data_IF_409778934804
#
_entry.id   IF_409778934804
#
_cell.length_a   1.000
_cell.length_b   1.000
_cell.length_c   1.000
_cell.angle_alpha   90.00
_cell.angle_beta   90.00
_cell.angle_gamma   90.00
#
_symmetry.space_group_name_H-M   'P 1'
#
loop_
_entity.id
_entity.type
_entity.pdbx_description
1 polymer ?
#
# COMPACT_ATOMS: atom_id res chain seq x y z
N UNK A 1 14.16 33.51 -75.00
CA UNK A 1 13.25 35.04 -74.38
C UNK A 1 13.24 34.93 -72.89
N UNK A 2 14.33 34.75 -71.51
CA UNK A 2 14.19 35.37 -70.71
C UNK A 2 13.37 34.17 -69.55
N UNK A 3 13.54 33.11 -69.06
CA UNK A 3 13.69 33.12 -67.37
C UNK A 3 14.43 32.13 -67.33
N UNK A 4 15.78 31.81 -66.90
CA UNK A 4 16.67 30.77 -66.59
C UNK A 4 17.04 30.68 -64.71
N UNK A 5 17.09 29.52 -63.96
CA UNK A 5 17.53 28.25 -64.74
C UNK A 5 17.82 27.15 -63.74
N UNK A 6 17.28 25.98 -63.62
CA UNK A 6 18.06 24.83 -62.94
C UNK A 6 18.17 24.18 -61.52
N UNK A 7 17.63 22.77 -61.83
CA UNK A 7 18.15 21.68 -60.88
C UNK A 7 17.28 21.61 -59.49
N UNK A 8 17.01 20.34 -59.47
CA UNK A 8 17.31 18.83 -59.95
C UNK A 8 16.77 18.12 -59.10
N UNK A 9 16.42 16.69 -59.16
CA UNK A 9 16.21 15.35 -58.80
C UNK A 9 15.92 14.68 -57.74
N UNK A 10 15.04 13.77 -57.30
CA UNK A 10 15.09 12.67 -56.93
C UNK A 10 14.97 12.64 -55.53
N UNK A 11 13.80 12.15 -54.77
CA UNK A 11 14.11 10.54 -53.39
C UNK A 11 14.67 9.63 -53.75
N UNK A 12 14.75 8.80 -53.34
CA UNK A 12 14.36 8.27 -52.08
C UNK A 12 15.76 7.70 -51.11
N UNK A 13 15.64 7.59 -49.59
CA UNK A 13 15.91 5.94 -49.26
C UNK A 13 16.73 6.76 -47.26
N UNK A 14 16.22 5.99 -46.66
CA UNK A 14 16.82 5.11 -45.05
C UNK A 14 17.55 5.94 -44.50
N UNK A 15 17.00 5.96 -42.77
CA UNK A 15 17.78 5.36 -41.69
C UNK A 15 18.97 6.67 -41.13
N UNK A 16 18.35 6.80 -39.48
CA UNK A 16 18.76 6.61 -38.16
C UNK A 16 20.02 7.92 -38.14
N UNK A 17 20.06 7.68 -36.61
CA UNK A 17 19.67 7.38 -35.35
C UNK A 17 19.59 8.92 -34.16
N UNK A 18 19.44 8.23 -33.06
CA UNK A 18 20.15 9.21 -31.93
C UNK A 18 19.18 9.79 -30.85
N UNK A 19 18.55 9.25 -29.90
CA UNK A 19 18.38 10.02 -28.66
C UNK A 19 19.06 11.60 -28.07
N UNK A 20 18.05 12.02 -27.40
CA UNK A 20 18.63 13.35 -26.71
C UNK A 20 17.43 13.85 -26.32
N UNK A 21 17.35 13.84 -24.75
CA UNK A 21 16.70 14.13 -23.93
C UNK A 21 15.94 15.67 -23.43
N UNK A 22 15.93 16.13 -24.32
CA UNK A 22 16.01 17.64 -23.65
C UNK A 22 13.94 18.54 -24.23
N UNK A 23 13.19 17.45 -24.35
CA UNK A 23 11.93 18.05 -24.85
C UNK A 23 10.05 17.83 -24.06
N UNK A 24 10.74 17.16 -22.98
CA UNK A 24 9.90 17.15 -22.47
C UNK A 24 8.90 17.57 -20.75
N UNK A 25 9.45 18.69 -20.70
CA UNK A 25 9.17 20.10 -20.32
C UNK A 25 8.10 20.98 -20.61
N UNK A 26 6.67 20.71 -20.21
CA UNK A 26 6.13 22.00 -19.58
C UNK A 26 4.44 21.42 -19.76
N UNK A 27 3.87 21.17 -17.98
CA UNK A 27 2.20 21.09 -17.86
C UNK A 27 2.14 20.18 -16.85
N UNK A 28 1.71 20.51 -15.77
CA UNK A 28 1.84 19.70 -14.76
C UNK A 28 0.21 19.69 -13.70
N UNK A 29 -0.63 19.63 -14.90
CA UNK A 29 -2.04 19.68 -14.50
C UNK A 29 -2.19 17.93 -15.26
N UNK A 30 -1.27 17.49 -15.96
CA UNK A 30 -1.68 15.82 -16.33
C UNK A 30 -0.51 14.55 -15.22
N UNK A 31 -0.31 14.95 -14.19
CA UNK A 31 -0.07 13.68 -13.57
C UNK A 31 -1.03 12.77 -12.91
N UNK A 32 -2.21 13.20 -13.01
CA UNK A 32 -3.16 12.08 -13.73
C UNK A 32 -3.03 12.06 -15.49
N UNK A 33 -3.03 11.67 -16.03
CA UNK A 33 -2.95 10.85 -17.42
C UNK A 33 -4.30 10.64 -18.02
N UNK A 34 -4.61 11.45 -18.48
CA UNK A 34 -6.34 11.59 -19.26
C UNK A 34 -6.32 9.91 -19.51
N UNK A 35 -5.31 9.11 -20.01
CA UNK A 35 -5.70 7.66 -20.23
C UNK A 35 -5.33 7.13 -18.79
N UNK A 36 -5.03 7.31 -18.01
CA UNK A 36 -5.09 6.68 -16.50
C UNK A 36 -6.62 6.48 -16.04
N UNK A 37 -7.04 7.66 -15.99
CA UNK A 37 -8.71 7.90 -15.66
C UNK A 37 -9.14 7.52 -16.85
N UNK A 38 -9.07 7.17 -17.57
CA UNK A 38 -9.71 6.77 -18.97
C UNK A 38 -9.84 5.32 -18.94
N UNK A 39 -8.92 4.79 -18.43
CA UNK A 39 -8.23 3.48 -18.16
C UNK A 39 -8.96 2.91 -17.88
N UNK A 40 -9.36 2.87 -16.37
CA UNK A 40 -9.54 2.93 -14.70
C UNK A 40 -10.75 3.77 -14.29
N UNK A 41 -11.60 4.29 -15.45
CA UNK A 41 -13.12 5.26 -14.73
C UNK A 41 -13.25 4.76 -13.68
N UNK A 42 -13.65 6.01 -13.03
CA UNK A 42 -14.06 5.92 -11.27
C UNK A 42 -15.53 5.47 -11.72
N UNK A 43 -15.77 4.31 -10.89
CA UNK A 43 -16.59 3.02 -10.64
C UNK A 43 -16.69 3.80 -8.95
N UNK A 44 -17.89 4.30 -8.46
CA UNK A 44 -18.31 4.16 -7.42
C UNK A 44 -18.34 2.62 -6.99
N UNK A 45 -17.83 2.44 -5.73
CA UNK A 45 -18.05 1.43 -5.16
C UNK A 45 -19.41 1.20 -4.47
N UNK A 46 -20.45 0.04 -4.62
CA UNK A 46 -21.66 0.29 -3.80
C UNK A 46 -21.71 -0.09 -2.77
N UNK A 47 -20.51 0.25 -1.87
CA UNK A 47 -20.15 0.26 -0.39
C UNK A 47 -21.16 1.06 0.17
N UNK A 48 -21.73 1.03 1.53
CA UNK A 48 -22.43 2.15 2.29
C UNK A 48 -21.46 3.23 2.71
N UNK A 49 -22.09 4.04 2.14
CA UNK A 49 -21.27 5.58 2.64
C UNK A 49 -19.99 6.24 3.38
N UNK A 50 -20.85 4.87 5.03
CA UNK A 50 -19.91 4.99 6.04
C UNK A 50 -19.79 3.50 6.15
N UNK A 51 -18.48 3.14 6.45
CA UNK A 51 -18.08 1.91 6.98
C UNK A 51 -18.37 1.61 8.30
N UNK A 52 -18.03 2.72 9.46
CA UNK A 52 -17.71 3.05 10.25
C UNK A 52 -17.95 4.20 11.30
N UNK A 53 -18.45 4.42 12.40
CA UNK A 53 -18.15 5.73 13.16
C UNK A 53 -17.47 5.34 14.43
N UNK A 54 -16.68 6.18 15.35
CA UNK A 54 -16.61 5.96 16.54
C UNK A 54 -16.01 7.25 17.19
N UNK A 55 -17.19 7.88 17.77
CA UNK A 55 -17.27 9.68 18.32
C UNK A 55 -17.21 10.56 17.06
N UNK A 56 -15.97 11.57 16.77
CA UNK A 56 -16.29 12.21 15.58
C UNK A 56 -15.09 11.93 14.54
N UNK A 57 -14.70 10.16 14.64
CA UNK A 57 -14.45 9.40 13.59
C UNK A 57 -14.79 8.89 12.72
N UNK A 58 -14.91 8.92 11.57
CA UNK A 58 -15.24 8.12 10.58
C UNK A 58 -14.55 7.03 9.77
N UNK A 59 -14.65 5.84 9.34
CA UNK A 59 -14.27 5.01 8.52
C UNK A 59 -15.14 5.12 6.79
N UNK A 60 -14.84 5.37 5.65
CA UNK A 60 -14.89 5.09 4.86
C UNK A 60 -14.14 5.60 3.43
N UNK A 61 -14.42 4.46 2.40
CA UNK A 61 -13.43 5.00 1.04
C UNK A 61 -13.65 6.30 0.76
N UNK A 62 -12.20 6.84 -0.29
CA UNK A 62 -12.76 8.44 -1.37
C UNK A 62 -13.44 7.75 -1.69
N UNK A 63 -14.35 9.43 -1.95
CA UNK A 63 -15.05 9.25 -3.11
C UNK A 63 -15.08 10.18 -4.28
N UNK A 64 -13.29 10.54 -3.91
CA UNK A 64 -13.19 11.32 -5.38
C UNK A 64 -12.20 11.67 -5.64
N UNK A 65 -11.03 12.30 -6.22
CA UNK A 65 -9.70 12.90 -6.69
C UNK A 65 -9.42 13.25 -6.00
N UNK A 66 -10.16 15.15 -5.11
CA UNK A 66 -9.94 15.08 -4.13
C UNK A 66 -9.55 14.67 -2.63
N UNK A 67 -9.76 13.32 -2.84
CA UNK A 67 -10.01 12.89 -1.07
C UNK A 67 -8.85 12.00 -1.09
N UNK A 68 -8.30 11.52 -2.52
CA UNK A 68 -7.18 10.57 -2.76
C UNK A 68 -6.17 11.58 -2.73
N UNK A 69 -6.05 12.95 -3.31
CA UNK A 69 -5.21 13.82 -2.73
C UNK A 69 -4.67 14.25 -1.48
N UNK A 70 -5.90 14.07 -0.38
CA UNK A 70 -6.12 14.12 0.87
C UNK A 70 -5.13 12.82 1.12
N UNK A 71 -5.38 11.73 1.24
CA UNK A 71 -4.87 10.38 1.55
C UNK A 71 -3.09 10.79 1.19
N UNK A 72 -2.66 11.00 0.07
CA UNK A 72 -1.11 11.62 -0.76
C UNK A 72 -0.76 12.31 0.22
N UNK A 73 -0.97 13.32 0.56
CA UNK A 73 -0.48 14.66 1.48
C UNK A 73 -0.38 13.68 2.67
N UNK A 74 -1.64 13.24 3.42
CA UNK A 74 -1.08 12.59 4.86
C UNK A 74 -0.38 11.47 4.81
N UNK A 75 -0.41 10.60 3.25
CA UNK A 75 1.02 9.59 3.44
C UNK A 75 2.38 10.40 3.40
N UNK A 76 2.23 11.59 2.72
CA UNK A 76 3.61 12.25 2.88
C UNK A 76 3.84 12.69 3.87
N UNK A 77 3.24 13.31 4.57
CA UNK A 77 3.39 13.73 5.97
C UNK A 77 4.08 13.03 7.08
N UNK A 78 3.11 11.35 7.13
CA UNK A 78 3.54 10.49 7.61
C UNK A 78 4.97 9.90 7.53
N UNK A 79 5.52 9.49 6.01
CA UNK A 79 6.58 8.72 5.90
C UNK A 79 7.62 9.44 5.55
N UNK A 80 7.23 11.05 4.85
CA UNK A 80 8.67 11.45 4.66
C UNK A 80 8.89 12.60 5.49
N UNK A 81 8.33 13.07 6.41
CA UNK A 81 8.36 14.29 7.48
C UNK A 81 8.39 13.59 8.76
N UNK A 82 7.62 12.31 9.34
CA UNK A 82 7.87 12.33 10.28
C UNK A 82 8.53 10.92 10.63
N UNK A 83 8.91 9.71 9.49
CA UNK A 83 9.14 9.01 9.32
C UNK A 83 10.76 9.07 8.34
N UNK A 84 11.50 8.17 7.96
CA UNK A 84 12.96 7.95 7.45
C UNK A 84 12.63 7.80 6.17
N UNK A 85 11.82 8.06 5.43
CA UNK A 85 11.68 8.04 4.19
C UNK A 85 12.29 9.38 3.39
N UNK A 86 12.93 9.15 2.26
CA UNK A 86 13.94 10.45 1.60
C UNK A 86 12.77 10.55 0.31
N UNK A 87 12.39 11.49 0.42
CA UNK A 87 11.78 12.10 -0.80
C UNK A 87 12.51 12.28 -2.00
N UNK A 88 12.04 11.93 -3.30
CA UNK A 88 12.37 12.37 -4.87
C UNK A 88 11.93 13.74 -4.81
N UNK A 89 12.49 13.87 -6.19
CA UNK A 89 12.28 15.94 -6.30
C UNK A 89 10.72 15.55 -6.53
N UNK A 90 9.71 15.20 -7.20
CA UNK A 90 8.63 15.12 -7.89
C UNK A 90 7.84 14.79 -6.22
N UNK A 91 7.85 13.91 -5.22
CA UNK A 91 7.32 13.92 -3.85
C UNK A 91 7.30 15.19 -2.98
N UNK A 92 8.29 15.54 -3.14
CA UNK A 92 9.13 17.31 -2.68
C UNK A 92 8.09 18.24 -2.79
N UNK A 93 8.39 18.42 -4.06
CA UNK A 93 8.07 19.23 -5.03
C UNK A 93 6.25 19.17 -4.68
N UNK A 94 5.79 18.71 -4.63
CA UNK A 94 4.15 18.14 -4.81
C UNK A 94 3.67 17.89 -3.30
N UNK A 95 4.78 17.70 -2.63
CA UNK A 95 4.38 17.44 -1.00
C UNK A 95 3.17 16.02 -0.93
N UNK A 96 3.58 15.06 -1.72
CA UNK A 96 2.73 14.40 -1.86
C UNK A 96 3.34 12.52 -2.16
N UNK A 97 3.10 11.53 -1.31
CA UNK A 97 3.43 10.21 -1.34
C UNK A 97 2.22 9.68 -2.57
N UNK A 98 2.40 9.74 -3.70
CA UNK A 98 1.79 9.23 -4.70
C UNK A 98 2.10 8.35 -5.94
N UNK A 99 1.95 7.35 -6.42
CA UNK A 99 2.34 6.51 -7.41
C UNK A 99 1.43 6.14 -8.51
N UNK A 100 1.56 5.33 -9.41
CA UNK A 100 1.39 4.44 -10.56
C UNK A 100 0.14 3.48 -10.15
N UNK A 101 -0.43 3.46 -8.93
CA UNK A 101 -0.83 2.37 -8.34
C UNK A 101 -2.19 3.15 -7.64
N UNK A 102 -2.05 4.29 -7.36
CA UNK A 102 -2.97 5.49 -6.65
C UNK A 102 -4.29 5.19 -7.38
N UNK A 103 -4.81 5.34 -8.83
CA UNK A 103 -5.57 5.42 -9.69
C UNK A 103 -6.26 4.00 -9.70
N UNK A 104 -5.86 2.59 -9.51
CA UNK A 104 -6.19 1.99 -9.45
C UNK A 104 -6.80 1.25 -8.66
N UNK A 105 -6.48 1.91 -7.17
CA UNK A 105 -6.54 1.52 -6.09
C UNK A 105 -8.16 2.07 -5.18
N UNK A 106 -8.62 1.50 -4.29
CA UNK A 106 -9.91 1.97 -3.30
C UNK A 106 -8.83 2.56 -2.61
N UNK A 107 -9.35 3.62 -1.37
CA UNK A 107 -8.65 4.55 -0.86
C UNK A 107 -9.45 4.42 0.78
N UNK A 108 -8.99 3.62 1.34
CA UNK A 108 -10.02 3.58 2.70
C UNK A 108 -9.30 4.67 3.67
N UNK A 109 -10.15 5.42 4.20
CA UNK A 109 -9.72 6.95 4.83
C UNK A 109 -10.32 7.24 6.23
N UNK A 110 -10.28 7.23 6.78
CA UNK A 110 -10.11 8.17 8.71
C UNK A 110 -10.39 9.37 8.48
N UNK A 111 -11.94 9.56 8.85
CA UNK A 111 -11.80 11.33 8.35
C UNK A 111 -12.43 11.70 10.31
N UNK A 112 -11.78 12.67 10.84
CA UNK A 112 -11.97 13.26 11.69
C UNK A 112 -12.66 14.30 11.48
N UNK A 113 -14.37 14.37 11.55
CA UNK A 113 -15.13 15.38 11.79
C UNK A 113 -15.63 16.11 12.38
N UNK A 114 -14.67 15.95 13.76
CA UNK A 114 -14.89 17.42 14.88
C UNK A 114 -13.14 18.48 14.78
N UNK A 115 -12.25 18.08 13.74
CA UNK A 115 -11.06 18.81 13.32
C UNK A 115 -11.30 20.51 13.10
N UNK A 116 -10.53 21.29 13.61
CA UNK A 116 -10.20 22.62 13.39
C UNK A 116 -9.69 22.73 12.33
N UNK A 117 -10.06 23.97 11.67
CA UNK A 117 -9.43 24.53 10.63
C UNK A 117 -8.44 25.69 11.76
N UNK A 118 -7.59 26.28 10.67
CA UNK A 118 -6.59 27.45 11.46
C UNK A 118 -7.47 28.64 11.92
N UNK A 119 -8.48 29.03 10.85
CA UNK A 119 -9.62 29.95 11.86
C UNK A 119 -10.45 29.29 12.43
N UNK A 120 -10.59 28.11 13.20
CA UNK A 120 -11.67 27.87 14.22
C UNK A 120 -12.69 27.19 13.49
N UNK A 121 -13.47 27.41 12.51
CA UNK A 121 -14.26 26.47 12.17
C UNK A 121 -14.02 25.26 12.29
N UNK A 122 -15.18 24.09 11.89
CA UNK A 122 -15.06 22.70 11.42
C UNK A 122 -14.78 22.60 10.37
N UNK A 123 -13.60 21.91 9.86
CA UNK A 123 -13.00 21.32 8.50
C UNK A 123 -12.70 20.09 8.96
N UNK A 124 -13.39 19.14 8.37
CA UNK A 124 -13.21 17.40 8.42
C UNK A 124 -11.36 17.08 8.04
N UNK A 125 -10.92 16.41 8.51
CA UNK A 125 -10.00 16.11 8.09
C UNK A 125 -9.46 14.67 7.80
N UNK A 126 -8.74 14.12 7.15
CA UNK A 126 -8.45 12.57 6.89
C UNK A 126 -7.00 12.39 7.93
N UNK A 127 -7.66 11.80 9.14
CA UNK A 127 -6.17 11.15 9.69
C UNK A 127 -5.98 9.84 9.74
N UNK A 128 -6.54 9.05 8.72
CA UNK A 128 -5.91 7.78 9.12
C UNK A 128 -6.12 7.04 7.42
N UNK A 129 -5.32 6.67 6.83
CA UNK A 129 -5.65 5.76 5.54
C UNK A 129 -4.71 4.46 5.36
N UNK A 130 -5.83 3.97 4.29
CA UNK A 130 -4.80 3.15 3.85
C UNK A 130 -5.69 2.25 2.38
N UNK A 131 -4.52 2.02 1.74
CA UNK A 131 -4.87 1.57 0.07
C UNK A 131 -5.09 0.21 -0.23
N UNK A 132 -6.39 -0.04 -1.01
CA UNK A 132 -6.63 -1.39 -1.11
C UNK A 132 -6.62 -1.76 -2.46
N UNK A 133 -6.00 -2.59 -3.03
CA UNK A 133 -5.82 -3.45 -4.39
C UNK A 133 -6.38 -4.25 -4.57
N UNK A 134 -7.16 -4.64 -5.68
CA UNK A 134 -8.34 -5.89 -6.05
C UNK A 134 -7.57 -6.12 -7.04
N UNK A 135 -6.78 -7.85 -7.07
CA UNK A 135 -6.60 -8.69 -8.31
C UNK A 135 -6.64 -8.31 -9.65
N UNK A 136 -8.28 -8.27 -10.01
CA UNK A 136 -8.51 -7.47 -11.22
C UNK A 136 -8.12 -6.04 -11.25
N UNK A 137 -7.67 -5.10 -10.64
CA UNK A 137 -6.85 -3.72 -10.87
C UNK A 137 -5.61 -4.01 -10.98
N UNK A 138 -4.74 -4.98 -10.27
CA UNK A 138 -3.35 -5.36 -10.43
C UNK A 138 -3.25 -5.89 -11.69
N UNK A 139 -3.76 -6.71 -12.47
CA UNK A 139 -3.63 -7.46 -13.33
C UNK A 139 -3.49 -6.38 -14.91
N UNK A 140 -4.56 -5.47 -14.33
CA UNK A 140 -4.90 -4.27 -15.19
C UNK A 140 -3.53 -3.46 -15.41
N UNK A 141 -2.44 -3.53 -14.07
CA UNK A 141 -1.49 -2.78 -14.08
C UNK A 141 0.40 -3.13 -14.32
N UNK A 142 -0.29 -4.84 -14.99
CA UNK A 142 0.94 -5.56 -14.64
C UNK A 142 1.30 -6.27 -13.49
N UNK A 143 0.16 -6.19 -12.32
CA UNK A 143 0.73 -7.03 -11.21
C UNK A 143 0.48 -5.85 -10.13
N UNK A 144 0.59 -6.71 -8.88
CA UNK A 144 0.65 -5.86 -7.38
C UNK A 144 1.46 -5.32 -7.20
N UNK A 145 1.84 -4.14 -6.58
CA UNK A 145 3.25 -3.66 -6.04
C UNK A 145 3.69 -4.66 -5.01
N UNK A 146 3.18 -5.41 -4.02
CA UNK A 146 3.91 -6.52 -3.46
C UNK A 146 4.80 -7.23 -4.46
N UNK A 147 4.79 -7.84 -6.02
CA UNK A 147 5.16 -8.29 -6.86
C UNK A 147 6.38 -7.64 -7.08
N UNK A 148 6.48 -6.69 -6.81
CA UNK A 148 8.17 -5.53 -7.08
C UNK A 148 9.38 -6.23 -6.21
N UNK A 149 8.47 -6.54 -5.06
CA UNK A 149 9.62 -6.76 -3.56
C UNK A 149 10.09 -8.29 -3.55
N UNK A 150 8.75 -8.93 -3.94
CA UNK A 150 8.62 -10.45 -3.29
C UNK A 150 7.93 -11.61 -4.75
N UNK A 151 7.77 -12.53 -4.86
CA UNK A 151 7.67 -13.54 -5.94
C UNK A 151 6.32 -14.09 -5.35
N UNK A 152 5.25 -13.64 -6.08
CA UNK A 152 3.98 -14.23 -5.42
C UNK A 152 3.37 -15.39 -6.64
N UNK A 153 4.13 -15.45 -7.75
CA UNK A 153 3.46 -16.45 -9.02
C UNK A 153 2.92 -17.27 -8.37
N UNK A 154 3.64 -18.13 -7.78
CA UNK A 154 3.64 -19.27 -7.30
C UNK A 154 2.42 -19.44 -6.18
N UNK A 155 2.03 -18.70 -5.22
CA UNK A 155 1.38 -18.48 -4.46
C UNK A 155 0.03 -17.96 -5.01
N UNK A 156 0.06 -17.21 -6.02
CA UNK A 156 -1.06 -16.98 -6.51
C UNK A 156 -1.57 -18.22 -7.38
N UNK A 157 -0.57 -18.48 -8.46
CA UNK A 157 -1.38 -19.99 -8.99
C UNK A 157 -1.97 -21.03 -8.26
N UNK A 158 -0.93 -21.71 -7.04
CA UNK A 158 -1.92 -22.17 -6.19
C UNK A 158 -2.68 -22.67 -5.90
N UNK A 159 -3.47 -20.80 -6.01
CA UNK A 159 -4.91 -20.89 -5.43
C UNK A 159 -5.60 -19.78 -6.29
N UNK A 160 -5.32 -20.49 -7.83
CA UNK A 160 -6.50 -19.90 -8.58
C UNK A 160 -7.79 -19.91 -8.24
N UNK A 161 -8.59 -18.97 -8.61
CA UNK A 161 -10.39 -18.85 -8.10
C UNK A 161 -10.45 -17.98 -7.01
N UNK A 162 -9.07 -17.69 -5.99
CA UNK A 162 -9.33 -17.04 -5.28
C UNK A 162 -9.33 -15.63 -4.99
N UNK A 163 -9.78 -14.80 -4.50
CA UNK A 163 -9.92 -13.11 -4.91
C UNK A 163 -9.00 -12.62 -4.21
N UNK A 164 -7.97 -12.01 -4.11
CA UNK A 164 -6.69 -10.97 -3.96
C UNK A 164 -6.83 -10.45 -3.41
N UNK A 165 -6.78 -9.44 -2.41
CA UNK A 165 -6.57 -7.81 -1.81
C UNK A 165 -4.97 -7.84 -1.18
N UNK A 166 -4.20 -6.74 -2.11
CA UNK A 166 -3.29 -6.00 -1.89
C UNK A 166 -3.44 -4.87 -0.95
N UNK A 167 -2.86 -4.94 0.78
CA UNK A 167 -3.25 -3.69 1.75
C UNK A 167 -1.98 -2.71 1.22
N UNK A 168 -1.76 -1.69 1.32
CA UNK A 168 -0.65 -1.12 1.12
C UNK A 168 -0.58 0.47 2.12
N UNK A 169 0.44 1.16 1.77
CA UNK A 169 0.43 2.42 2.05
C UNK A 169 -0.67 3.21 3.47
N UNK A 170 -0.40 2.13 4.43
CA UNK A 170 -0.94 2.33 5.69
C UNK A 170 -0.30 3.70 6.76
N UNK A 171 -1.02 4.29 7.15
CA UNK A 171 -0.63 5.12 7.87
C UNK A 171 -1.49 5.80 8.33
N UNK A 172 -1.17 6.73 9.87
CA UNK A 172 -1.85 7.85 11.10
C UNK A 172 -0.99 8.62 11.72
N UNK A 173 -1.55 9.85 11.22
CA UNK A 173 -1.35 10.75 11.92
C UNK A 173 -0.89 10.96 12.96
N UNK A 174 0.38 10.89 13.98
CA UNK A 174 0.89 10.75 15.30
C UNK A 174 -0.53 11.20 16.45
N UNK A 175 -0.76 12.22 16.75
CA UNK A 175 -1.87 12.41 17.81
C UNK A 175 -3.28 11.18 17.19
N UNK A 176 -3.39 10.58 16.26
CA UNK A 176 -4.60 10.07 16.07
C UNK A 176 -4.14 8.55 15.99
N UNK A 177 -2.91 7.97 16.61
CA UNK A 177 -2.60 6.47 16.93
C UNK A 177 -2.83 6.01 17.76
N UNK A 178 -4.25 6.30 18.37
CA UNK A 178 -4.69 5.36 19.47
C UNK A 178 -5.34 4.25 18.76
N UNK A 179 -5.37 2.94 19.88
CA UNK A 179 -6.28 1.67 19.70
C UNK A 179 -7.74 1.99 18.61
N UNK A 180 -8.81 2.87 19.36
CA UNK A 180 -9.76 3.18 18.51
C UNK A 180 -9.24 3.67 16.82
N UNK A 181 -8.74 4.37 16.44
CA UNK A 181 -8.50 4.67 14.85
C UNK A 181 -8.20 3.14 14.09
N UNK A 182 -7.23 2.62 14.80
CA UNK A 182 -6.27 1.71 14.28
C UNK A 182 -7.69 0.79 13.88
N UNK A 183 -8.03 -0.12 15.08
CA UNK A 183 -9.83 -0.72 15.15
C UNK A 183 -10.77 0.05 14.06
N UNK A 184 -10.85 1.28 13.97
CA UNK A 184 -11.54 1.78 12.76
C UNK A 184 -11.42 1.45 11.31
N UNK A 185 -9.69 1.84 10.98
CA UNK A 185 -9.23 1.30 9.75
C UNK A 185 -9.84 -0.28 9.90
N UNK A 186 -9.23 -1.08 10.42
CA UNK A 186 -9.42 -2.58 10.58
C UNK A 186 -11.20 -2.71 10.47
N UNK A 187 -12.34 -2.17 10.77
CA UNK A 187 -13.78 -2.39 10.53
C UNK A 187 -13.31 -2.02 9.52
N UNK A 188 -13.14 -1.02 8.76
CA UNK A 188 -13.66 -0.72 7.18
C UNK A 188 -12.88 -1.73 6.40
N UNK A 189 -11.87 -2.13 6.89
CA UNK A 189 -11.19 -2.99 5.99
C UNK A 189 -11.91 -4.69 6.01
N UNK A 190 -12.55 -4.69 6.90
CA UNK A 190 -13.23 -5.71 7.36
C UNK A 190 -14.53 -5.56 6.41
N UNK A 191 -15.18 -4.40 6.40
CA UNK A 191 -16.31 -4.75 5.98
C UNK A 191 -16.05 -4.13 4.29
N UNK A 192 -15.29 -3.84 3.92
CA UNK A 192 -14.88 -4.41 2.58
C UNK A 192 -14.53 -5.48 1.68
N UNK A 193 -13.58 -6.26 2.83
CA UNK A 193 -13.70 -7.72 2.34
C UNK A 193 -14.63 -8.60 2.62
N UNK A 194 -15.55 -8.27 3.27
CA UNK A 194 -16.71 -9.00 3.22
C UNK A 194 -17.55 -8.47 1.98
N UNK A 195 -17.82 -7.47 1.86
CA UNK A 195 -18.71 -6.94 0.29
C UNK A 195 -17.72 -7.51 -0.96
N UNK A 196 -16.56 -7.32 -1.07
CA UNK A 196 -16.25 -8.02 -2.39
C UNK A 196 -15.61 -9.64 -2.19
N UNK A 197 -15.82 -10.14 -0.80
CA UNK A 197 -16.07 -11.41 -0.67
C UNK A 197 -14.48 -11.86 -0.88
N UNK A 198 -13.27 -11.30 -0.53
CA UNK A 198 -12.15 -11.42 -0.29
C UNK A 198 -11.50 -12.63 -0.03
N UNK A 199 -11.06 -13.57 -0.41
CA UNK A 199 -10.54 -14.72 0.30
C UNK A 199 -9.00 -14.54 0.63
N UNK A 200 -8.02 -13.77 0.41
CA UNK A 200 -6.81 -13.82 1.43
C UNK A 200 -6.20 -12.23 0.72
N UNK A 201 -5.73 -11.52 2.03
CA UNK A 201 -5.17 -10.15 1.82
C UNK A 201 -3.74 -10.77 2.26
N UNK A 202 -3.03 -9.54 1.51
CA UNK A 202 -1.60 -9.58 1.54
C UNK A 202 -0.84 -8.50 1.96
N UNK A 203 0.73 -8.04 1.62
CA UNK A 203 0.87 -6.43 1.69
C UNK A 203 2.28 -6.50 2.15
N UNK A 204 3.45 -5.53 2.22
CA UNK A 204 4.49 -5.29 2.95
C UNK A 204 3.91 -4.39 4.05
N UNK A 205 4.92 -5.01 5.19
CA UNK A 205 4.49 -4.71 6.11
C UNK A 205 6.05 -4.29 6.91
N UNK A 206 6.59 -3.14 7.43
CA UNK A 206 8.04 -3.05 7.52
C UNK A 206 8.79 -2.58 8.90
N UNK A 207 9.53 -3.09 8.90
CA UNK A 207 10.63 -2.95 10.45
C UNK A 207 11.11 -1.39 9.71
N UNK A 208 10.94 -0.64 10.76
CA UNK A 208 12.02 0.96 11.07
C UNK A 208 13.53 0.47 10.90
N UNK A 209 14.18 0.86 10.10
CA UNK A 209 15.68 0.44 9.86
C UNK A 209 16.28 -0.32 8.61
N UNK A 210 17.47 -0.35 8.29
CA UNK A 210 17.90 -0.81 7.36
C UNK A 210 19.32 -1.56 7.57
N UNK A 211 19.33 -1.92 8.61
CA UNK A 211 20.48 -2.86 9.08
C UNK A 211 19.51 -4.56 9.59
N UNK A 212 19.72 -5.16 8.67
CA UNK A 212 19.25 -6.51 8.82
C UNK A 212 19.63 -7.20 10.28
N UNK A 213 21.34 -7.18 10.71
CA UNK A 213 21.51 -7.37 11.91
C UNK A 213 20.67 -6.83 12.83
N UNK A 214 20.79 -5.51 12.89
CA UNK A 214 20.03 -5.16 14.45
C UNK A 214 18.61 -5.41 14.43
N UNK A 215 17.88 -5.94 12.93
CA UNK A 215 17.00 -6.59 13.02
C UNK A 215 16.51 -8.33 13.46
N UNK A 216 17.75 -8.74 13.57
CA UNK A 216 17.78 -9.76 13.63
C UNK A 216 17.15 -11.00 14.16
N UNK A 217 16.80 -10.32 15.87
CA UNK A 217 15.65 -10.75 16.46
C UNK A 217 14.20 -11.08 16.33
N UNK A 218 13.59 -9.83 16.07
CA UNK A 218 12.28 -9.97 14.82
C UNK A 218 11.93 -10.47 13.97
N UNK A 219 13.25 -10.53 12.74
CA UNK A 219 13.34 -10.94 11.39
C UNK A 219 13.52 -12.89 12.19
N UNK A 220 14.31 -13.54 12.68
CA UNK A 220 14.14 -14.83 12.77
C UNK A 220 12.74 -14.83 13.54
N UNK A 221 12.20 -14.23 14.89
CA UNK A 221 10.82 -14.83 15.39
C UNK A 221 10.17 -14.90 14.08
N UNK A 222 9.65 -13.95 13.31
CA UNK A 222 8.69 -14.41 12.25
C UNK A 222 9.09 -15.32 10.93
N UNK A 223 10.47 -15.53 10.77
CA UNK A 223 11.00 -17.07 10.16
C UNK A 223 10.50 -17.96 10.84
N UNK A 224 10.81 -18.22 11.85
CA UNK A 224 10.47 -19.38 12.87
C UNK A 224 9.09 -19.97 13.27
N UNK A 225 8.48 -18.69 13.76
CA UNK A 225 6.97 -18.79 14.25
C UNK A 225 6.03 -18.62 13.56
N UNK A 226 6.28 -17.70 12.40
CA UNK A 226 4.90 -17.31 11.89
C UNK A 226 5.22 -17.28 10.19
N UNK A 227 6.43 -18.30 9.72
CA UNK A 227 6.66 -18.45 8.21
C UNK A 227 5.87 -19.59 7.41
N UNK A 228 5.46 -18.48 6.07
CA UNK A 228 4.20 -19.22 4.92
C UNK A 228 4.95 -20.24 4.34
N UNK A 229 4.21 -21.27 4.30
CA UNK A 229 5.00 -22.68 4.46
C UNK A 229 3.39 -23.49 3.22
N UNK A 230 4.11 -24.48 2.59
CA UNK A 230 3.11 -25.42 1.22
C UNK A 230 2.60 -24.42 0.43
N UNK A 231 1.47 -23.96 0.62
CA UNK A 231 0.38 -23.55 -0.51
C UNK A 231 0.39 -21.87 -0.45
N UNK A 232 0.44 -21.34 0.69
CA UNK A 232 1.02 -20.45 0.81
C UNK A 232 2.78 -19.51 1.10
N UNK A 233 3.37 -20.33 0.33
CA UNK A 233 4.88 -20.13 0.64
C UNK A 233 5.01 -18.69 -0.70
N UNK A 234 5.91 -18.16 -0.53
CA UNK A 234 5.99 -16.85 -1.15
C UNK A 234 7.55 -15.98 -0.64
N UNK A 235 8.36 -15.88 -1.66
CA UNK A 235 9.77 -15.07 -1.24
C UNK A 235 9.91 -13.85 -1.41
N UNK A 236 10.74 -13.32 -1.14
CA UNK A 236 11.75 -12.09 -1.37
C UNK A 236 12.35 -12.28 -2.75
N UNK A 237 12.18 -11.64 -3.73
CA UNK A 237 12.69 -11.62 -5.34
C UNK A 237 14.24 -11.64 -4.47
N UNK A 238 15.08 -12.62 -5.84
CA UNK A 238 16.44 -13.12 -5.47
C UNK A 238 17.60 -11.99 -5.49
N UNK A 239 17.15 -10.51 -6.42
CA UNK A 239 17.87 -9.78 -6.13
C UNK A 239 17.80 -8.46 -5.20
N UNK A 240 16.71 -9.21 -4.28
CA UNK A 240 16.50 -7.99 -3.06
C UNK A 240 16.12 -8.66 -1.77
N UNK A 241 16.85 -10.36 -1.99
CA UNK A 241 16.45 -10.99 -0.73
C UNK A 241 17.69 -10.86 0.53
N UNK A 242 16.49 -10.66 1.87
CA UNK A 242 17.37 -11.14 2.65
C UNK A 242 16.96 -11.31 3.52
N UNK A 243 18.10 -12.47 3.72
CA UNK A 243 17.89 -13.89 5.09
C UNK A 243 17.19 -13.40 6.48
N UNK A 244 16.30 -14.19 6.49
CA UNK A 244 15.24 -13.80 8.22
C UNK A 244 15.71 -14.70 9.05
N UNK A 245 16.16 -16.05 9.24
CA UNK A 245 16.69 -17.04 9.62
C UNK A 245 18.61 -16.47 10.22
N UNK A 246 18.45 -14.94 11.15
CA UNK A 246 19.35 -14.74 11.60
C UNK A 246 20.33 -15.04 12.43
N UNK A 247 19.17 -15.16 13.42
CA UNK A 247 19.33 -16.43 14.95
C UNK A 247 18.96 -17.84 14.84
N UNK A 248 19.50 -18.85 15.31
CA UNK A 248 18.53 -20.32 15.08
C UNK A 248 18.17 -19.86 16.10
N UNK A 249 17.01 -20.74 16.14
CA UNK A 249 15.49 -20.83 16.95
C UNK A 249 15.75 -21.08 18.56
N UNK A 250 16.79 -21.84 19.00
CA UNK A 250 17.07 -21.93 20.19
C UNK A 250 17.50 -20.50 20.97
N UNK A 251 18.03 -19.06 20.26
CA UNK A 251 18.40 -17.98 20.12
C UNK A 251 17.42 -16.70 20.53
N UNK A 252 16.25 -17.43 19.88
CA UNK A 252 14.91 -16.77 19.45
C UNK A 252 14.08 -16.45 20.96
N UNK A 253 14.29 -15.60 21.62
CA UNK A 253 13.41 -15.63 22.88
C UNK A 253 12.30 -14.34 22.27
N UNK A 254 11.01 -15.28 22.31
CA UNK A 254 9.98 -15.04 21.38
C UNK A 254 9.01 -13.40 22.18
N UNK A 255 9.08 -13.61 23.66
CA UNK A 255 8.79 -12.69 24.37
C UNK A 255 9.82 -10.89 24.30
N UNK A 256 10.47 -11.51 24.09
CA UNK A 256 12.02 -10.12 23.72
C UNK A 256 11.35 -9.91 22.21
N UNK A 257 11.48 -10.89 21.21
CA UNK A 257 11.05 -10.49 19.74
C UNK A 257 9.82 -9.52 19.52
N UNK A 258 8.48 -10.25 20.32
CA UNK A 258 6.93 -9.85 20.52
C UNK A 258 7.19 -8.15 20.41
N UNK A 259 7.99 -7.82 21.79
CA UNK A 259 7.94 -6.10 22.39
C UNK A 259 8.83 -5.72 21.22
N UNK A 260 9.60 -6.16 20.32
CA UNK A 260 10.35 -5.54 19.11
C UNK A 260 9.80 -5.38 17.86
N UNK A 261 8.64 -6.07 17.74
CA UNK A 261 7.49 -6.19 16.51
C UNK A 261 7.08 -4.81 16.15
N UNK A 262 6.72 -4.19 15.14
CA UNK A 262 5.83 -2.96 14.75
C UNK A 262 4.78 -3.34 15.37
N UNK A 263 3.80 -2.18 16.08
CA UNK A 263 2.44 -2.07 16.43
C UNK A 263 1.31 -2.99 15.30
N UNK A 264 1.88 -3.00 13.95
CA UNK A 264 0.70 -3.48 12.37
C UNK A 264 1.44 -4.94 12.35
N UNK A 265 2.32 -5.30 12.50
CA UNK A 265 3.00 -6.35 12.37
C UNK A 265 2.81 -7.39 13.68
N UNK A 266 2.58 -6.94 15.11
CA UNK A 266 1.59 -7.29 15.46
C UNK A 266 0.01 -7.75 15.67
N UNK A 267 -0.14 -7.01 14.60
CA UNK A 267 -1.93 -6.61 14.67
C UNK A 267 -1.97 -7.87 13.71
N UNK A 268 -1.20 -7.87 12.29
CA UNK A 268 -1.03 -9.20 11.52
C UNK A 268 -1.11 -10.47 12.41
N UNK A 269 -0.19 -10.84 13.05
CA UNK A 269 0.01 -12.04 13.82
C UNK A 269 -1.34 -12.48 14.08
N UNK A 270 -2.24 -11.62 15.34
CA UNK A 270 -3.38 -11.54 15.63
C UNK A 270 -4.42 -12.16 14.74
N UNK A 271 -4.61 -11.63 13.85
CA UNK A 271 -5.10 -12.51 13.07
C UNK A 271 -4.72 -13.56 12.07
N UNK A 272 -3.50 -14.52 12.75
CA UNK A 272 -3.17 -15.27 11.95
C UNK A 272 -2.60 -15.51 10.79
N UNK A 273 -2.01 -14.39 10.68
CA UNK A 273 -0.97 -13.85 9.35
C UNK A 273 0.00 -14.73 9.39
N UNK A 274 0.97 -15.28 7.94
CA UNK A 274 1.54 -15.82 8.22
C UNK A 274 2.98 -14.72 7.30
N UNK A 275 3.93 -15.12 7.07
CA UNK A 275 5.04 -14.31 6.79
C UNK A 275 5.81 -14.87 5.13
N UNK A 276 6.50 -14.23 4.29
CA UNK A 276 6.65 -14.64 3.14
C UNK A 276 8.65 -15.44 3.86
N UNK A 277 9.52 -16.07 3.35
CA UNK A 277 10.85 -16.26 2.99
C UNK A 277 11.34 -14.62 2.50
N UNK A 278 12.45 -14.55 3.32
CA UNK A 278 13.17 -13.61 3.05
C UNK A 278 12.66 -12.52 3.49
N UNK A 279 13.22 -10.89 3.75
CA UNK A 279 12.86 -9.49 3.84
C UNK A 279 13.51 -9.07 2.42
N UNK A 280 13.11 -7.77 2.29
CA UNK A 280 14.03 -6.28 1.41
C UNK A 280 14.04 -5.33 2.05
N UNK A 281 15.76 -4.61 1.95
CA UNK A 281 15.79 -3.51 2.70
C UNK A 281 14.99 -2.57 1.83
N UNK A 282 14.37 -1.52 1.80
CA UNK A 282 14.44 -0.21 1.36
C UNK A 282 14.73 0.54 1.48
N UNK A 283 16.03 1.33 1.27
CA UNK A 283 16.72 2.24 1.59
C UNK A 283 16.04 3.31 0.89
N UNK A 284 15.20 4.02 0.32
CA UNK A 284 14.00 4.85 -0.02
C UNK A 284 13.27 4.79 1.17
N UNK A 285 12.79 3.71 1.59
CA UNK A 285 11.54 4.67 3.00
C UNK A 285 12.10 4.48 4.16
N UNK A 286 13.80 3.81 4.46
CA UNK A 286 14.77 3.70 5.73
C UNK A 286 13.84 2.34 6.36
N UNK A 287 13.41 1.37 5.71
CA UNK A 287 12.70 0.06 6.00
C UNK A 287 13.39 -0.91 5.56
N UNK A 288 13.34 -1.98 6.56
CA UNK A 288 13.19 -3.82 6.02
C UNK A 288 11.77 -4.42 6.06
N UNK A 289 11.31 -4.61 4.97
CA UNK A 289 10.18 -5.35 4.64
C UNK A 289 9.61 -6.67 4.17
N UNK A 290 8.76 -6.82 5.13
CA UNK A 290 8.57 -8.50 4.68
C UNK A 290 6.95 -8.38 4.23
N UNK A 291 7.13 -9.68 3.81
CA UNK A 291 5.31 -10.15 3.09
C UNK A 291 4.67 -10.46 4.45
N UNK A 292 3.40 -9.65 4.39
CA UNK A 292 2.23 -10.84 5.07
C UNK A 292 1.20 -10.93 4.16
N UNK A 293 0.84 -12.23 4.68
CA UNK A 293 -0.21 -13.08 3.97
C UNK A 293 -1.12 -13.72 5.20
N UNK A 294 -2.29 -13.13 4.79
CA UNK A 294 -3.76 -13.29 5.49
C UNK A 294 -5.01 -14.09 4.69
N UNK A 295 -4.90 -15.07 4.59
CA UNK A 295 -6.18 -16.05 4.35
C UNK A 295 -7.28 -15.88 5.07
N UNK A 296 -8.30 -15.50 5.14
CA UNK A 296 -9.43 -14.93 5.13
C UNK A 296 -10.26 -15.90 6.10
N UNK A 297 -9.70 -17.24 5.56
CA UNK A 297 -10.11 -18.15 6.87
C UNK A 297 -9.12 -18.95 7.91
N UNK A 298 -8.29 -18.41 7.88
CA UNK A 298 -7.70 -18.47 8.81
C UNK A 298 -7.77 -17.08 10.20
N UNK A 299 -8.31 -16.52 9.90
CA UNK A 299 -8.89 -15.61 10.76
C UNK A 299 -9.36 -15.91 12.14
N UNK A 300 -9.27 -15.91 12.83
CA UNK A 300 -9.92 -16.33 14.22
C UNK A 300 -11.53 -15.48 14.67
N UNK A 301 -12.16 -16.46 14.60
CA UNK A 301 -13.87 -16.01 14.80
C UNK A 301 -14.45 -15.28 15.36
N UNK A 302 -13.17 -14.91 16.59
CA UNK A 302 -13.51 -14.20 17.83
C UNK A 302 -12.95 -12.52 17.73
N UNK A 303 -12.06 -12.47 16.45
CA UNK A 303 -11.99 -11.36 15.70
C UNK A 303 -12.94 -10.71 14.72
N UNK A 304 -13.32 -12.26 14.14
CA UNK A 304 -14.33 -11.56 13.44
C UNK A 304 -15.50 -10.90 13.58
N UNK A 305 -16.06 -11.85 15.15
CA UNK A 305 -16.91 -11.20 16.25
C UNK A 305 -16.89 -9.92 16.08
N UNK A 306 -15.73 -9.81 17.06
CA UNK A 306 -15.17 -8.65 17.19
C UNK A 306 -15.13 -7.26 16.32
N UNK A 307 -14.68 -7.45 15.28
CA UNK A 307 -14.66 -6.64 14.62
C UNK A 307 -16.06 -6.58 13.60
N UNK A 308 -17.17 -7.47 13.98
CA UNK A 308 -18.62 -7.81 13.42
C UNK A 308 -19.41 -6.93 14.36
N UNK A 309 -19.70 -7.25 15.34
CA UNK A 309 -20.51 -6.78 16.46
C UNK A 309 -19.59 -5.23 16.95
N UNK A 310 -18.94 -4.99 16.98
CA UNK A 310 -18.58 -3.28 17.15
C UNK A 310 -19.35 -2.40 16.17
N UNK A 311 -19.04 -3.19 15.16
CA UNK A 311 -20.08 -2.81 13.62
C UNK A 311 -21.82 -2.37 14.07
N UNK A 312 -22.21 -2.48 15.46
CA UNK A 312 -23.43 -1.98 15.69
C UNK A 312 -22.91 -0.95 16.62
N UNK A 313 -21.70 -0.72 17.69
CA UNK A 313 -21.45 0.26 18.52
C UNK A 313 -21.18 1.43 17.85
N UNK A 314 -20.79 1.02 16.43
CA UNK A 314 -20.24 2.63 15.29
C UNK A 314 -20.96 2.74 14.20
N UNK A 315 -22.51 1.85 14.53
CA UNK A 315 -23.57 2.68 13.73
C UNK A 315 -24.47 3.41 14.39
N UNK A 316 -24.37 3.67 15.37
CA UNK A 316 -24.68 4.73 16.83
C UNK A 316 -23.93 6.59 16.54
#
# INVERSE_FOLDING_TARGET
>A
MAFDMLRGLRQPANQLPVDHPLLSRLSPLMLITGDTVRRFGWKQDHLAESLGRSGSLEVRLARGPREIWRAQRLRYRVFYQEMSAKPDVIARMFRRDADRYDAACDHLLVIDHAARGRFGGLKPKVVGTYRLMREGSALRLGGFYTQSEFDLSGMIERHRGMRFLELGRSCVLKPYRTKKTVELLWHGIWAYVRHHRIDAMFGCASFDGTDPNALALPLSFLHHHARAEGEWSATARPERHVAMDRLPIEQVDAKAALKLLPPLIKGYLRLGARFGSGAVVDKQFGTTDVLVIVPVSAIDRRYLDYLGDEGQRYAA
#
